data_IF_829269288834
#
_entry.id   IF_829269288834
#
_cell.length_a   1.000
_cell.length_b   1.000
_cell.length_c   1.000
_cell.angle_alpha   90.00
_cell.angle_beta   90.00
_cell.angle_gamma   90.00
#
_symmetry.space_group_name_H-M   'P 1'
#
loop_
_entity.id
_entity.type
_entity.pdbx_description
1 polymer ?
#
# COMPACT_ATOMS: atom_id res chain seq x y z
N UNK A 1 -5.98 10.57 -24.95
CA UNK A 1 -6.25 8.91 -24.93
C UNK A 1 -4.73 8.71 -24.91
N UNK A 2 -3.63 9.50 -24.92
CA UNK A 2 -1.87 9.35 -24.77
C UNK A 2 -1.52 9.17 -23.33
N UNK A 3 -2.60 9.80 -22.28
CA UNK A 3 -1.70 9.68 -20.63
C UNK A 3 -2.87 8.50 -20.27
N UNK A 4 -3.94 7.96 -20.48
CA UNK A 4 -4.54 6.79 -20.16
C UNK A 4 -3.73 5.38 -20.16
N UNK A 5 -3.00 5.32 -20.96
CA UNK A 5 -2.08 4.36 -20.68
C UNK A 5 -0.83 4.21 -19.82
N UNK A 6 -0.13 5.55 -19.34
CA UNK A 6 0.29 5.68 -18.57
C UNK A 6 0.14 5.51 -16.83
N UNK A 7 -1.30 6.25 -16.91
CA UNK A 7 -1.84 5.82 -15.62
C UNK A 7 -2.51 4.71 -15.42
N UNK A 8 -2.45 3.44 -15.99
CA UNK A 8 -3.24 2.25 -16.49
C UNK A 8 -1.96 1.68 -16.04
N UNK A 9 -0.68 1.78 -16.64
CA UNK A 9 0.74 1.05 -16.56
C UNK A 9 1.23 1.33 -14.71
N UNK A 10 1.22 2.62 -14.38
CA UNK A 10 1.78 2.86 -13.26
C UNK A 10 0.98 2.15 -12.16
N UNK A 11 -0.36 2.58 -12.13
CA UNK A 11 -1.14 2.07 -11.35
C UNK A 11 -1.15 0.53 -11.05
N UNK A 12 -0.86 -0.09 -12.24
CA UNK A 12 -1.59 -1.85 -12.25
C UNK A 12 -0.66 -2.44 -11.68
N UNK A 13 0.72 -2.22 -12.29
CA UNK A 13 1.97 -2.88 -11.83
C UNK A 13 2.35 -2.69 -10.46
N UNK A 14 2.44 -1.33 -9.62
CA UNK A 14 2.33 -0.96 -8.25
C UNK A 14 1.64 -2.19 -7.47
N UNK A 15 -0.20 -1.94 -8.04
CA UNK A 15 -1.36 -2.10 -7.49
C UNK A 15 -1.04 -4.02 -6.79
N UNK A 16 -0.75 -4.52 -8.21
CA UNK A 16 -0.88 -5.70 -8.21
C UNK A 16 0.43 -6.50 -7.49
N UNK A 17 1.33 -5.99 -7.62
CA UNK A 17 2.77 -6.20 -6.63
C UNK A 17 1.98 -6.28 -5.34
N UNK A 18 1.57 -5.19 -4.88
CA UNK A 18 1.41 -4.67 -2.93
C UNK A 18 0.49 -5.89 -2.72
N UNK A 19 -0.37 -6.40 -3.35
CA UNK A 19 -1.73 -7.26 -3.06
C UNK A 19 -1.26 -8.49 -3.22
N UNK A 20 0.18 -8.98 -4.37
CA UNK A 20 0.60 -9.81 -4.09
C UNK A 20 1.43 -10.29 -3.06
N UNK A 21 2.34 -9.78 -2.53
CA UNK A 21 2.94 -9.36 -1.09
C UNK A 21 2.14 -9.06 0.22
N UNK A 22 1.05 -8.67 0.13
CA UNK A 22 0.21 -8.51 1.37
C UNK A 22 -0.25 -10.02 1.39
N UNK A 23 -0.67 -10.84 0.30
CA UNK A 23 -1.44 -12.07 0.41
C UNK A 23 -0.55 -13.13 0.76
N UNK A 24 0.68 -12.95 -0.01
CA UNK A 24 2.02 -13.54 0.32
C UNK A 24 2.01 -13.94 2.20
N UNK A 25 2.18 -12.62 2.76
CA UNK A 25 2.84 -12.33 4.04
C UNK A 25 1.53 -12.72 5.05
N UNK A 26 0.50 -12.52 4.81
CA UNK A 26 -0.80 -13.23 5.62
C UNK A 26 -0.69 -14.64 5.37
N UNK A 27 -0.24 -15.52 4.39
CA UNK A 27 -0.24 -16.46 4.15
C UNK A 27 1.00 -16.96 4.99
N UNK A 28 1.58 -16.81 5.15
CA UNK A 28 2.95 -16.85 6.38
C UNK A 28 2.67 -16.86 7.70
N UNK A 29 1.70 -15.64 7.68
CA UNK A 29 1.80 -15.24 9.55
C UNK A 29 -0.41 -15.18 9.77
N UNK A 30 -0.62 -16.67 9.85
CA UNK A 30 -2.32 -17.40 10.27
C UNK A 30 -2.64 -16.85 11.11
N UNK A 31 -2.16 -15.55 12.34
CA UNK A 31 -2.49 -15.46 12.93
C UNK A 31 -2.51 -13.52 13.16
N UNK A 32 -1.90 -12.81 12.34
CA UNK A 32 -2.15 -11.94 11.29
C UNK A 32 -3.44 -11.91 10.57
N UNK A 33 -3.74 -12.53 9.56
CA UNK A 33 -4.87 -13.38 8.98
C UNK A 33 -6.43 -13.71 9.70
N UNK A 34 -5.86 -13.99 10.79
CA UNK A 34 -7.28 -14.31 11.68
C UNK A 34 -7.75 -12.99 12.37
N UNK A 35 -6.78 -12.25 12.58
CA UNK A 35 -7.05 -10.83 13.35
C UNK A 35 -7.71 -9.65 12.46
N UNK A 36 -7.26 -10.27 11.03
CA UNK A 36 -7.69 -9.34 9.97
C UNK A 36 -8.78 -9.62 9.60
N UNK A 37 -9.08 -11.07 9.69
CA UNK A 37 -10.49 -11.22 9.51
C UNK A 37 -11.96 -11.42 10.76
N UNK A 38 -11.41 -11.27 11.72
CA UNK A 38 -11.91 -10.49 12.76
C UNK A 38 -12.42 -8.84 12.54
N UNK A 39 -11.54 -7.87 12.42
CA UNK A 39 -11.88 -6.98 12.16
C UNK A 39 -12.55 -6.69 10.98
N UNK A 40 -12.43 -7.45 9.87
CA UNK A 40 -13.62 -7.62 8.49
C UNK A 40 -14.91 -8.33 8.87
N UNK A 41 -15.07 -9.07 9.99
CA UNK A 41 -16.46 -9.44 10.05
C UNK A 41 -16.91 -8.74 10.91
N UNK A 42 -16.35 -8.17 12.00
CA UNK A 42 -17.09 -6.83 12.86
C UNK A 42 -17.98 -5.71 11.83
N UNK A 43 -16.76 -5.44 10.47
CA UNK A 43 -17.51 -4.87 9.90
C UNK A 43 -18.58 -5.06 9.10
N UNK A 44 -18.87 -6.15 8.24
CA UNK A 44 -19.75 -6.77 8.16
C UNK A 44 -21.02 -6.92 8.82
N UNK A 45 -20.66 -7.14 10.42
CA UNK A 45 -21.81 -7.06 10.83
C UNK A 45 -22.43 -6.24 11.13
N UNK A 46 -21.59 -4.82 11.11
CA UNK A 46 -22.23 -3.11 11.65
C UNK A 46 -23.09 -2.96 10.14
N UNK A 47 -22.41 -2.91 8.86
CA UNK A 47 -22.39 -2.30 7.70
C UNK A 47 -23.31 -3.03 7.05
N UNK A 48 -23.43 -4.34 7.36
CA UNK A 48 -24.14 -5.42 5.92
C UNK A 48 -23.57 -5.94 5.28
N UNK A 49 -23.43 -6.56 4.43
CA UNK A 49 -22.78 -7.35 3.05
C UNK A 49 -21.95 -6.41 2.33
N UNK A 50 -22.52 -5.06 1.72
CA UNK A 50 -21.64 -3.99 1.29
C UNK A 50 -21.29 -3.23 1.79
N UNK A 51 -20.10 -2.97 3.56
CA UNK A 51 -20.03 -2.10 2.99
C UNK A 51 -19.20 -0.73 2.74
N UNK A 52 -19.57 0.77 2.30
CA UNK A 52 -19.18 1.47 1.76
C UNK A 52 -17.69 2.21 1.79
N UNK A 53 -17.15 2.31 0.43
CA UNK A 53 -15.61 2.67 1.06
C UNK A 53 -15.31 3.58 1.78
N UNK A 54 -16.29 4.03 2.05
CA UNK A 54 -15.75 5.18 3.63
C UNK A 54 -15.72 4.56 5.14
N UNK A 55 -16.48 3.48 4.85
CA UNK A 55 -16.43 2.18 5.94
C UNK A 55 -14.85 1.59 6.34
N UNK A 56 -14.74 0.97 4.96
CA UNK A 56 -13.65 0.47 4.84
C UNK A 56 -12.62 0.73 4.86
N UNK A 57 -12.33 1.81 3.88
CA UNK A 57 -11.31 2.78 4.29
C UNK A 57 -10.56 3.23 6.01
N UNK A 58 -12.12 3.04 7.10
CA UNK A 58 -11.52 3.35 8.63
C UNK A 58 -11.26 1.90 9.05
N UNK A 59 -10.89 0.31 8.27
CA UNK A 59 -10.49 -0.63 9.10
C UNK A 59 -8.86 -0.14 9.46
N UNK A 60 -8.55 0.34 10.55
CA UNK A 60 -6.97 0.29 11.09
C UNK A 60 -6.26 -0.88 10.69
N UNK A 61 -6.41 -1.86 11.31
CA UNK A 61 -5.98 -3.06 11.02
C UNK A 61 -5.57 -3.54 9.93
N UNK A 62 -6.46 -3.36 8.65
CA UNK A 62 -6.07 -3.82 7.53
C UNK A 62 -5.11 -2.62 6.88
N UNK A 63 -5.28 -1.18 7.02
CA UNK A 63 -4.79 -0.68 7.07
C UNK A 63 -3.26 -0.63 7.07
N UNK A 64 -2.80 -1.00 8.79
CA UNK A 64 -1.65 -1.54 8.91
C UNK A 64 -1.09 -2.88 8.57
N UNK A 65 -1.75 -3.54 8.11
CA UNK A 65 -1.32 -4.98 7.13
C UNK A 65 -0.72 -4.49 6.29
N UNK A 66 -1.70 -3.35 4.96
CA UNK A 66 -0.73 -3.11 3.81
C UNK A 66 -0.03 -2.07 3.72
N UNK A 67 0.10 -1.18 4.82
CA UNK A 67 1.31 -0.11 5.52
C UNK A 67 2.74 -1.00 5.32
N UNK A 68 2.57 -2.18 6.77
CA UNK A 68 3.60 -3.35 6.67
C UNK A 68 4.41 -3.73 5.20
N UNK A 69 3.10 -4.89 4.78
CA UNK A 69 3.52 -4.61 3.37
C UNK A 69 4.40 -4.09 2.27
N UNK A 70 3.87 -2.68 2.38
CA UNK A 70 4.67 -1.66 1.89
C UNK A 70 5.85 -1.26 2.42
N UNK A 71 5.87 -1.31 3.43
CA UNK A 71 7.43 -1.26 4.15
C UNK A 71 8.81 -2.00 3.67
N UNK A 72 8.03 -3.19 3.65
CA UNK A 72 8.81 -5.07 3.56
C UNK A 72 9.01 -4.16 2.30
N UNK A 73 7.82 -4.70 1.15
CA UNK A 73 8.28 -4.86 -0.05
C UNK A 73 7.89 -3.48 -0.86
N UNK A 74 8.27 -2.60 -1.16
CA UNK A 74 8.11 -1.41 -1.73
C UNK A 74 7.92 -1.64 -3.15
N UNK A 75 7.06 -1.24 -4.43
CA UNK A 75 7.29 -1.46 -5.77
C UNK A 75 8.14 -0.96 -6.62
N UNK A 76 7.88 0.44 -5.46
CA UNK A 76 9.27 1.48 -6.19
C UNK A 76 10.11 1.69 -5.06
N UNK A 77 11.14 0.96 -5.18
CA UNK A 77 12.43 0.54 -4.20
C UNK A 77 13.28 2.16 -4.64
N UNK A 78 13.52 2.75 -5.54
CA UNK A 78 14.37 3.67 -6.29
C UNK A 78 13.41 5.08 -6.78
N UNK A 79 13.45 6.13 -6.06
CA UNK A 79 13.59 6.70 -6.83
C UNK A 79 14.48 7.57 -7.70
N UNK A 80 14.70 8.12 -8.77
CA UNK A 80 16.22 8.89 -9.60
C UNK A 80 15.77 10.34 -9.55
N UNK A 81 16.31 10.97 -9.51
CA UNK A 81 16.46 12.50 -9.99
C UNK A 81 17.86 12.88 -10.12
N UNK A 82 17.65 13.53 -11.43
CA UNK A 82 19.03 14.71 -11.86
C UNK A 82 19.05 15.86 -11.92
N UNK A 83 20.10 16.64 -11.16
CA UNK A 83 20.10 18.00 -10.59
C UNK A 83 20.58 18.31 -11.98
N UNK A 84 20.37 19.91 -12.20
CA UNK A 84 20.34 20.40 -13.55
C UNK A 84 21.45 21.22 -12.86
N UNK A 85 22.06 21.33 -11.88
CA UNK A 85 23.33 22.27 -10.80
C UNK A 85 24.05 21.76 -9.67
N UNK A 86 25.26 21.58 -9.49
CA UNK A 86 25.93 21.35 -8.42
C UNK A 86 24.92 21.65 -7.47
N UNK A 87 24.72 20.72 -6.26
CA UNK A 87 23.90 20.85 -5.08
C UNK A 87 24.25 20.58 -4.08
N UNK A 88 25.25 21.23 -2.95
CA UNK A 88 25.83 20.83 -1.69
C UNK A 88 24.65 20.02 -0.44
N UNK A 89 24.26 18.73 -0.56
CA UNK A 89 23.55 18.37 0.71
C UNK A 89 24.03 18.45 2.28
N UNK A 90 25.36 18.33 2.08
CA UNK A 90 25.86 18.83 3.76
C UNK A 90 27.05 19.60 4.03
N UNK A 91 27.27 20.49 3.05
CA UNK A 91 28.59 21.52 3.08
C UNK A 91 27.99 22.29 4.49
N UNK A 92 29.41 23.25 4.76
CA UNK A 92 29.80 24.35 6.11
C UNK A 92 28.49 25.61 5.55
N UNK A 93 27.83 26.18 6.18
CA UNK A 93 26.97 27.66 6.58
C UNK A 93 27.86 28.59 6.24
N UNK A 94 27.10 28.89 5.23
CA UNK A 94 28.07 30.73 4.42
C UNK A 94 28.08 31.60 5.74
#
# INVERSE_FOLDING_TARGET
MAQCVLFFAAGQNTTSTVLAFTLYLLALHPEVQAKLREEADECFKQHGPDPSLDVVSKLKYLHGVVSESLRMFPPGPRLERSSPTTTTFWGPPE
#
